data_IF_419699589550
#
_entry.id   IF_419699589550
#
_cell.length_a   1.000
_cell.length_b   1.000
_cell.length_c   1.000
_cell.angle_alpha   90.00
_cell.angle_beta   90.00
_cell.angle_gamma   90.00
#
_symmetry.space_group_name_H-M   'P 1'
#
loop_
_entity.id
_entity.type
_entity.pdbx_description
1 polymer ?
#
# COMPACT_ATOMS: atom_id res chain seq x y z
N UNK A 1 17.91 -17.97 17.90
CA UNK A 1 17.40 -17.38 19.26
C UNK A 1 18.23 -16.21 19.40
N UNK A 2 17.18 -15.27 19.56
CA UNK A 2 17.22 -13.63 19.89
C UNK A 2 17.46 -13.82 21.56
N UNK A 3 18.71 -13.29 22.02
CA UNK A 3 18.60 -13.06 23.13
C UNK A 3 18.29 -12.01 24.11
N UNK A 4 17.92 -12.86 25.20
CA UNK A 4 17.26 -12.26 25.62
C UNK A 4 17.34 -10.58 26.65
N UNK A 5 18.20 -10.12 26.67
CA UNK A 5 19.04 -9.30 26.69
C UNK A 5 18.77 -8.28 25.44
N UNK A 6 18.39 -8.39 24.25
CA UNK A 6 18.13 -7.57 23.52
C UNK A 6 16.51 -6.60 23.79
N UNK A 7 15.63 -7.54 24.66
CA UNK A 7 14.66 -6.57 24.85
C UNK A 7 14.60 -5.70 25.94
N UNK A 8 15.51 -5.72 26.79
CA UNK A 8 16.13 -4.68 27.54
C UNK A 8 16.95 -3.61 27.47
N UNK A 9 17.26 -3.15 26.17
CA UNK A 9 17.91 -2.40 25.22
C UNK A 9 16.72 -1.10 25.19
N UNK A 10 16.81 -0.23 26.33
CA UNK A 10 16.08 1.19 26.72
C UNK A 10 16.46 2.25 25.58
N UNK A 11 17.21 2.51 24.57
CA UNK A 11 17.67 2.63 23.27
C UNK A 11 17.16 2.47 22.39
N UNK A 12 17.01 1.38 22.29
CA UNK A 12 16.87 0.61 20.56
C UNK A 12 15.77 1.41 20.03
N UNK A 13 16.29 1.84 18.69
CA UNK A 13 15.11 2.73 17.83
C UNK A 13 15.16 1.56 16.45
N UNK A 14 15.89 0.72 16.01
CA UNK A 14 16.08 0.09 14.63
C UNK A 14 16.33 -1.47 15.24
N UNK A 15 15.33 -2.39 14.82
CA UNK A 15 15.66 -3.54 14.97
C UNK A 15 15.32 -3.90 13.51
N UNK A 16 16.39 -4.76 12.90
CA UNK A 16 16.27 -5.80 12.09
C UNK A 16 16.39 -6.59 12.40
N UNK A 17 15.73 -7.96 11.92
CA UNK A 17 15.52 -9.44 12.16
C UNK A 17 15.22 -10.38 11.01
N UNK A 18 15.12 -9.40 9.82
CA UNK A 18 14.63 -10.39 8.86
C UNK A 18 15.68 -11.02 8.08
N UNK A 19 14.94 -12.21 7.24
CA UNK A 19 15.76 -13.60 7.14
C UNK A 19 16.01 -14.63 8.55
N UNK A 20 15.88 -14.48 9.64
CA UNK A 20 16.30 -15.23 10.43
C UNK A 20 15.81 -16.48 11.21
N UNK A 21 14.69 -16.48 10.24
CA UNK A 21 13.41 -18.34 10.32
C UNK A 21 12.86 -17.82 11.84
N UNK A 22 12.75 -17.03 12.43
CA UNK A 22 11.66 -16.68 13.52
C UNK A 22 10.97 -17.11 13.16
N UNK A 23 9.86 -18.12 14.07
CA UNK A 23 8.64 -18.79 13.99
C UNK A 23 7.55 -17.67 14.79
N UNK A 24 8.02 -17.37 16.14
CA UNK A 24 7.76 -16.42 17.28
C UNK A 24 8.16 -15.34 17.50
N UNK A 25 7.68 -14.39 17.61
CA UNK A 25 8.00 -13.33 17.95
C UNK A 25 7.68 -13.18 19.49
N UNK A 26 8.63 -12.70 20.53
CA UNK A 26 8.35 -12.84 21.77
C UNK A 26 7.20 -11.73 22.45
N UNK A 27 6.39 -11.42 23.74
CA UNK A 27 5.71 -10.32 24.03
C UNK A 27 6.94 -9.42 24.74
N UNK A 28 7.95 -9.46 25.28
CA UNK A 28 9.24 -8.87 25.32
C UNK A 28 9.31 -7.83 24.18
N UNK A 29 9.50 -8.25 23.17
CA UNK A 29 8.93 -6.97 22.40
C UNK A 29 8.41 -5.96 22.51
N UNK A 30 7.40 -5.31 23.13
CA UNK A 30 7.02 -4.47 23.97
C UNK A 30 7.93 -3.35 24.76
N UNK A 31 9.00 -4.24 25.70
CA UNK A 31 9.86 -3.55 26.12
C UNK A 31 10.88 -2.36 25.49
N UNK A 32 10.30 -2.50 24.15
CA UNK A 32 11.06 -1.81 23.39
C UNK A 32 10.77 -0.29 22.93
N UNK A 33 10.27 0.08 23.90
CA UNK A 33 9.75 1.64 23.81
C UNK A 33 9.81 2.76 23.05
N UNK A 34 11.59 2.40 22.74
CA UNK A 34 11.96 3.63 21.62
C UNK A 34 12.00 3.57 20.21
N UNK A 35 11.34 1.95 20.38
CA UNK A 35 11.98 1.68 18.44
C UNK A 35 10.97 1.97 17.84
N UNK A 36 11.33 2.74 16.71
CA UNK A 36 10.55 3.31 15.18
C UNK A 36 11.08 2.60 14.39
N UNK A 37 11.35 1.35 14.14
CA UNK A 37 11.23 0.69 12.99
C UNK A 37 12.01 -0.62 13.49
N UNK A 38 11.36 -1.61 13.12
CA UNK A 38 10.81 -3.23 13.27
C UNK A 38 10.49 -3.66 11.73
N UNK A 39 11.97 -4.67 11.53
CA UNK A 39 11.71 -5.24 10.25
C UNK A 39 12.18 -7.04 10.99
N UNK A 40 10.89 -7.39 10.11
CA UNK A 40 10.67 -9.04 10.05
C UNK A 40 10.22 -9.65 9.02
N UNK A 41 11.02 -9.02 7.79
CA UNK A 41 10.83 -9.78 6.78
C UNK A 41 11.15 -11.26 6.14
N UNK A 42 10.65 -12.29 5.42
CA UNK A 42 11.31 -13.33 5.31
C UNK A 42 11.46 -13.98 6.53
N UNK A 43 10.39 -14.34 7.65
CA UNK A 43 10.44 -15.12 8.48
C UNK A 43 9.37 -16.56 8.41
N UNK A 44 9.11 -17.08 9.37
CA UNK A 44 8.40 -18.00 9.59
C UNK A 44 6.78 -17.53 10.47
N UNK A 45 6.78 -16.38 10.75
CA UNK A 45 5.93 -15.53 11.50
C UNK A 45 4.48 -16.26 11.29
N UNK A 46 3.47 -16.82 12.08
CA UNK A 46 2.39 -17.26 11.61
C UNK A 46 1.29 -15.94 12.45
N UNK A 47 1.70 -15.98 13.44
CA UNK A 47 0.80 -15.16 13.99
C UNK A 47 2.21 -14.03 14.79
N UNK A 48 1.50 -12.78 15.67
CA UNK A 48 1.90 -11.86 16.15
C UNK A 48 1.85 -11.88 17.60
N UNK A 49 2.73 -11.77 18.47
CA UNK A 49 2.11 -11.21 19.52
C UNK A 49 1.26 -9.91 20.35
N UNK A 50 0.40 -9.95 20.80
CA UNK A 50 -0.50 -8.73 21.19
C UNK A 50 0.04 -7.51 21.44
N UNK A 51 1.25 -7.98 22.54
CA UNK A 51 1.97 -6.74 22.90
C UNK A 51 2.76 -6.24 21.53
N UNK A 52 3.19 -7.01 20.45
CA UNK A 52 3.78 -5.43 19.37
C UNK A 52 2.75 -4.57 18.92
N UNK A 53 1.43 -4.19 19.47
CA UNK A 53 0.40 -3.11 19.73
C UNK A 53 0.84 -1.95 20.26
N UNK A 54 1.26 -2.56 21.24
CA UNK A 54 1.63 -1.40 22.73
C UNK A 54 3.12 -0.44 22.72
N UNK A 55 4.06 -1.00 21.12
CA UNK A 55 4.81 0.32 20.85
C UNK A 55 4.61 1.68 20.14
N UNK A 56 4.66 2.37 21.09
CA UNK A 56 4.39 4.21 21.72
C UNK A 56 5.14 4.49 20.04
N UNK A 57 5.76 4.36 19.69
CA UNK A 57 6.81 5.06 18.73
C UNK A 57 6.86 4.07 17.53
N UNK A 58 6.84 3.39 17.29
CA UNK A 58 6.96 2.64 15.86
C UNK A 58 6.00 2.74 15.03
N UNK A 59 7.16 3.62 13.87
CA UNK A 59 6.34 4.47 12.41
C UNK A 59 6.48 3.25 11.37
N UNK A 60 7.68 2.44 11.39
CA UNK A 60 8.02 1.23 10.26
C UNK A 60 7.79 -0.01 11.09
N UNK A 61 6.98 -0.76 9.75
CA UNK A 61 7.06 -1.96 10.46
C UNK A 61 6.95 -2.82 9.07
N UNK A 62 7.97 -3.83 9.02
CA UNK A 62 8.18 -4.76 8.15
C UNK A 62 7.61 -6.37 8.05
N UNK A 63 7.16 -6.49 7.66
CA UNK A 63 6.23 -8.39 7.69
C UNK A 63 6.26 -8.73 6.39
N UNK A 64 6.82 -8.66 5.40
CA UNK A 64 6.35 -8.94 4.12
C UNK A 64 7.24 -10.30 4.21
N UNK A 65 6.55 -11.63 3.68
CA UNK A 65 7.09 -13.06 2.95
C UNK A 65 7.06 -13.41 4.09
N UNK A 66 6.24 -13.83 5.37
CA UNK A 66 5.85 -14.39 6.31
C UNK A 66 4.09 -15.10 5.85
N UNK A 67 3.82 -15.85 7.53
CA UNK A 67 2.53 -16.86 7.81
C UNK A 67 1.33 -15.99 7.66
N UNK A 68 1.59 -14.75 7.90
CA UNK A 68 0.45 -14.15 8.67
C UNK A 68 -0.80 -14.04 7.79
N UNK A 69 -1.95 -14.28 8.96
CA UNK A 69 -3.56 -14.26 8.21
C UNK A 69 -4.29 -13.49 8.60
N UNK A 70 -4.00 -13.05 9.94
CA UNK A 70 -4.31 -12.14 10.90
C UNK A 70 -3.47 -10.93 10.93
N UNK A 71 -3.67 -9.79 12.20
CA UNK A 71 -3.52 -8.99 13.33
C UNK A 71 -3.87 -9.02 14.04
N UNK A 72 -2.94 -9.25 15.23
CA UNK A 72 -4.21 -8.82 16.65
C UNK A 72 -4.81 -7.41 16.89
N UNK A 73 -5.25 -7.73 17.59
CA UNK A 73 -6.30 -6.45 17.50
C UNK A 73 -5.89 -4.90 18.04
N UNK A 74 -4.84 -5.00 19.05
CA UNK A 74 -3.52 -3.98 19.84
C UNK A 74 -2.73 -3.09 18.63
N UNK A 75 -3.29 -3.84 16.99
CA UNK A 75 -2.49 -3.16 16.41
C UNK A 75 -3.12 -1.56 15.79
N UNK A 76 -4.33 -1.87 16.19
CA UNK A 76 -5.33 -0.02 16.39
C UNK A 76 -4.54 0.86 17.15
N UNK A 77 -3.64 0.29 18.02
CA UNK A 77 -2.67 1.26 19.09
C UNK A 77 -1.49 1.59 18.71
N UNK A 78 -1.70 0.87 17.79
CA UNK A 78 -0.21 1.92 16.81
C UNK A 78 -0.26 3.21 15.72
N UNK A 79 -0.35 4.20 17.07
CA UNK A 79 -0.84 5.58 16.30
C UNK A 79 0.50 6.34 15.61
N UNK A 80 1.37 6.18 15.76
CA UNK A 80 2.51 6.73 15.27
C UNK A 80 3.07 5.67 13.97
N UNK A 81 2.46 4.57 13.69
CA UNK A 81 2.68 3.98 12.42
C UNK A 81 2.13 4.42 10.84
N UNK A 82 3.64 4.39 9.95
CA UNK A 82 3.48 5.36 8.94
C UNK A 82 3.23 4.22 7.72
N UNK A 83 4.50 3.48 7.63
CA UNK A 83 4.97 2.50 7.10
C UNK A 83 4.46 0.82 7.24
N UNK A 84 3.55 0.14 6.49
CA UNK A 84 3.48 -1.21 7.05
C UNK A 84 3.55 -2.17 5.78
N UNK A 85 4.38 -2.73 6.07
CA UNK A 85 4.85 -3.81 4.43
C UNK A 85 4.23 -5.32 4.92
N UNK A 86 3.67 -5.67 4.45
CA UNK A 86 2.99 -6.97 4.92
C UNK A 86 2.64 -8.02 3.25
N UNK A 87 3.01 -7.73 2.19
CA UNK A 87 3.36 -8.47 1.05
C UNK A 87 3.38 -10.28 1.19
N UNK A 88 3.13 -10.71 0.24
CA UNK A 88 3.79 -12.17 0.57
C UNK A 88 3.49 -13.27 1.76
N UNK A 89 2.31 -12.68 2.54
CA UNK A 89 1.24 -13.44 3.43
C UNK A 89 0.29 -14.02 3.54
N UNK A 90 -0.69 -14.37 4.26
CA UNK A 90 -2.03 -15.23 3.79
C UNK A 90 -3.16 -14.30 4.13
N UNK A 91 -3.14 -13.43 3.94
CA UNK A 91 -4.35 -12.17 4.12
C UNK A 91 -5.74 -12.66 3.34
N UNK A 92 -6.89 -13.34 3.70
CA UNK A 92 -7.81 -13.30 2.91
C UNK A 92 -8.82 -12.60 3.25
N UNK A 93 -8.75 -11.29 4.03
CA UNK A 93 -9.18 -10.42 4.62
C UNK A 93 -8.75 -9.01 4.96
N UNK A 94 -8.80 -8.12 4.77
CA UNK A 94 -8.35 -6.61 4.88
C UNK A 94 -8.18 -6.61 6.72
N UNK A 95 -6.90 -6.26 7.32
CA UNK A 95 -7.27 -6.36 8.92
C UNK A 95 -8.09 -5.20 9.12
N UNK A 96 -8.77 -5.47 9.67
CA UNK A 96 -9.71 -4.51 10.26
C UNK A 96 -8.96 -3.42 11.27
N UNK A 97 -8.25 -4.00 12.34
CA UNK A 97 -7.17 -3.13 13.55
C UNK A 97 -6.86 -2.03 12.59
N UNK A 98 -5.97 -1.85 10.87
CA UNK A 98 -5.51 -0.93 10.51
C UNK A 98 -6.39 0.20 9.84
N UNK A 99 -7.87 -0.26 10.38
CA UNK A 99 -8.67 0.98 9.99
C UNK A 99 -8.72 2.43 11.05
N UNK A 100 -8.09 2.23 11.63
CA UNK A 100 -8.36 3.07 12.90
C UNK A 100 -6.55 3.87 12.84
N UNK A 101 -5.51 3.65 12.04
CA UNK A 101 -4.50 4.00 12.34
C UNK A 101 -4.40 5.55 11.61
N UNK A 102 -4.56 6.57 12.11
CA UNK A 102 -4.68 7.85 11.60
C UNK A 102 -3.22 8.03 11.39
N UNK A 103 -2.24 7.89 11.35
CA UNK A 103 -0.51 8.70 10.55
C UNK A 103 -0.50 7.22 9.30
N UNK A 104 -1.20 6.49 9.09
CA UNK A 104 -0.56 5.29 8.10
C UNK A 104 -0.68 6.24 7.00
N UNK A 105 0.39 5.72 5.93
CA UNK A 105 0.82 6.45 4.92
C UNK A 105 0.72 5.46 3.72
N UNK A 106 1.48 4.50 3.85
CA UNK A 106 2.24 3.49 3.18
C UNK A 106 1.80 2.03 3.64
N UNK A 107 0.46 0.96 2.47
CA UNK A 107 0.43 0.04 3.53
C UNK A 107 0.59 -0.98 1.83
N UNK A 108 1.93 -1.73 2.53
CA UNK A 108 1.90 -2.80 1.19
C UNK A 108 1.46 -4.08 1.88
N UNK A 109 -0.01 -4.46 1.08
CA UNK A 109 -0.60 -5.85 1.12
C UNK A 109 -0.61 -6.70 -0.10
N UNK A 110 0.61 -6.73 -1.18
CA UNK A 110 1.03 -7.31 -2.45
C UNK A 110 1.12 -9.05 -2.33
N UNK A 111 0.75 -9.55 -3.22
CA UNK A 111 0.98 -11.27 -3.10
C UNK A 111 0.29 -12.40 -1.43
N UNK A 112 -1.33 -11.47 -1.77
CA UNK A 112 -1.83 -12.14 -0.65
C UNK A 112 -2.94 -12.73 -1.08
N UNK A 113 -3.93 -12.76 -0.34
CA UNK A 113 -5.15 -13.80 -0.83
C UNK A 113 -6.67 -12.64 -1.12
N UNK A 114 -6.56 -11.19 -0.97
CA UNK A 114 -7.52 -10.00 -1.08
C UNK A 114 -8.51 -10.56 -1.89
N UNK A 115 -9.50 -10.22 -2.07
CA UNK A 115 -11.28 -10.39 -2.60
C UNK A 115 -11.84 -8.81 -2.53
N UNK A 116 -11.80 -8.24 -1.65
CA UNK A 116 -12.48 -7.29 -0.97
C UNK A 116 -11.68 -6.12 0.08
N UNK A 117 -12.02 -5.15 -0.27
CA UNK A 117 -11.72 -4.08 0.84
C UNK A 117 -12.69 -3.60 1.87
N UNK A 118 -12.55 -2.93 2.82
CA UNK A 118 -14.01 -3.05 3.86
C UNK A 118 -13.94 -1.80 3.47
N UNK A 119 -15.91 -1.55 3.51
CA UNK A 119 -16.25 -0.01 3.08
C UNK A 119 -15.76 1.27 4.07
N UNK A 120 -15.17 0.51 5.06
CA UNK A 120 -14.42 2.04 6.05
C UNK A 120 -13.19 2.24 5.61
N UNK A 121 -12.64 1.23 4.55
CA UNK A 121 -11.09 2.09 4.00
C UNK A 121 -11.22 3.23 3.77
N UNK A 122 -12.30 4.11 3.29
CA UNK A 122 -11.51 5.97 2.74
C UNK A 122 -11.84 6.40 4.00
N UNK A 123 -11.94 5.81 5.00
CA UNK A 123 -11.89 6.83 6.64
C UNK A 123 -10.07 6.55 6.43
N UNK A 124 -9.68 6.20 6.27
CA UNK A 124 -8.20 6.09 6.28
C UNK A 124 -7.35 7.24 5.58
N UNK A 125 -8.00 8.49 5.95
CA UNK A 125 -7.41 9.72 5.08
C UNK A 125 -6.11 10.11 4.91
N UNK A 126 -5.07 9.50 5.89
CA UNK A 126 -3.72 9.57 5.74
C UNK A 126 -3.17 8.58 5.08
N UNK A 127 -3.54 7.54 4.27
CA UNK A 127 -3.43 6.64 3.35
C UNK A 127 -3.21 7.80 1.88
N UNK A 128 -1.92 7.51 1.58
CA UNK A 128 -1.20 7.83 0.20
C UNK A 128 -0.64 7.03 -0.77
N UNK A 129 -0.45 5.52 0.03
CA UNK A 129 -0.07 4.58 -1.43
C UNK A 129 -0.55 3.08 -0.68
N UNK A 130 -1.16 2.46 -1.32
CA UNK A 130 -1.56 1.42 -1.71
C UNK A 130 -1.48 0.11 -2.18
N UNK A 131 -0.72 -0.53 -1.96
CA UNK A 131 -0.12 -1.89 -3.24
C UNK A 131 -0.90 -2.94 -2.48
N UNK A 132 -1.59 -3.31 -3.67
CA UNK A 132 -2.36 -4.78 -3.79
C UNK A 132 -1.97 -5.47 -5.14
N UNK A 133 -0.81 -5.84 -5.27
CA UNK A 133 -0.62 -6.55 -6.59
C UNK A 133 -0.94 -8.21 -6.06
N UNK A 134 -0.71 -8.84 -7.08
CA UNK A 134 -0.24 -10.24 -6.47
C UNK A 134 -2.02 -10.85 -5.48
N UNK A 135 -2.79 -9.79 -5.57
CA UNK A 135 -4.20 -10.50 -4.87
C UNK A 135 -5.02 -11.08 -6.08
N UNK A 136 -6.41 -11.48 -5.28
CA UNK A 136 -7.71 -12.41 -5.87
C UNK A 136 -8.58 -11.56 -6.28
N UNK A 137 -8.45 -9.95 -6.82
CA UNK A 137 -9.54 -9.21 -7.01
C UNK A 137 -10.12 -9.17 -8.45
N UNK A 138 -10.97 -9.74 -8.91
CA UNK A 138 -12.17 -10.03 -9.92
C UNK A 138 -12.71 -8.93 -10.71
N UNK A 139 -13.16 -8.14 -9.52
CA UNK A 139 -13.64 -6.48 -10.29
C UNK A 139 -12.69 -5.77 -9.38
N UNK A 140 -12.25 -4.16 -9.88
CA UNK A 140 -12.26 -2.84 -9.26
C UNK A 140 -13.05 -2.80 -7.90
N UNK A 141 -12.07 -2.51 -6.82
CA UNK A 141 -12.70 -2.28 -5.83
C UNK A 141 -13.02 -0.64 -6.00
N UNK A 142 -14.51 -0.73 -6.17
CA UNK A 142 -15.00 0.85 -6.19
C UNK A 142 -15.23 1.60 -5.04
N UNK A 143 -14.90 1.22 -3.60
CA UNK A 143 -14.58 1.52 -2.43
C UNK A 143 -13.10 2.68 -2.45
N UNK A 144 -12.11 2.63 -3.31
CA UNK A 144 -11.06 3.39 -4.24
C UNK A 144 -11.75 4.37 -4.70
N UNK A 145 -13.21 4.62 -5.61
CA UNK A 145 -13.04 5.36 -6.16
C UNK A 145 -13.33 7.16 -5.49
N UNK A 146 -13.79 6.64 -3.64
CA UNK A 146 -14.03 7.39 -2.52
C UNK A 146 -12.78 7.81 -1.76
N UNK A 147 -11.99 7.94 -2.47
CA UNK A 147 -10.23 8.15 -1.82
C UNK A 147 -9.64 9.12 -2.69
N UNK A 148 -10.33 10.15 -3.17
CA UNK A 148 -9.43 10.29 -4.68
C UNK A 148 -8.68 11.28 -4.18
N UNK A 149 -9.28 12.52 -3.30
CA UNK A 149 -8.17 13.35 -2.46
C UNK A 149 -6.73 13.09 -1.81
N UNK A 150 -7.05 11.40 -1.59
CA UNK A 150 -5.49 11.01 -0.79
C UNK A 150 -4.70 9.94 -1.24
N UNK A 151 -5.15 9.22 -2.15
CA UNK A 151 -4.35 7.91 -2.78
C UNK A 151 -3.25 8.94 -4.04
N UNK A 152 -2.47 8.52 -3.70
CA UNK A 152 -1.31 8.90 -4.56
C UNK A 152 -1.09 7.68 -5.69
N UNK A 153 -0.89 6.73 -4.85
CA UNK A 153 0.47 5.51 -5.66
C UNK A 153 -0.91 4.54 -4.89
N UNK A 154 -1.27 3.99 -6.50
CA UNK A 154 -2.25 2.59 -6.44
C UNK A 154 -1.77 1.58 -7.17
N UNK A 155 -1.64 0.59 -6.43
CA UNK A 155 -0.96 -0.56 -7.62
C UNK A 155 -2.02 -2.04 -7.51
N UNK A 156 -2.65 -2.35 -7.95
CA UNK A 156 -3.11 -3.27 -8.84
C UNK A 156 -3.13 -4.30 -9.78
N UNK A 157 -1.80 -3.99 -10.11
CA UNK A 157 -0.94 -5.91 -10.16
C UNK A 157 -1.41 -6.76 -10.44
N UNK A 158 -0.98 -7.75 -11.59
CA UNK A 158 -1.26 -9.39 -11.22
C UNK A 158 -2.80 -9.78 -9.91
N UNK A 159 -4.08 -9.25 -10.81
CA UNK A 159 -5.23 -9.19 -9.95
C UNK A 159 -5.47 -9.77 -11.66
N UNK A 160 -7.05 -10.03 -11.31
CA UNK A 160 -8.01 -10.25 -12.59
C UNK A 160 -9.11 -9.83 -12.42
N UNK A 161 -8.66 -8.61 -12.77
CA UNK A 161 -9.79 -7.54 -12.74
C UNK A 161 -9.98 -7.48 -14.36
N UNK A 162 -10.98 -7.73 -14.85
CA UNK A 162 -11.43 -7.60 -16.01
C UNK A 162 -11.59 -6.10 -16.98
N UNK A 163 -12.06 -5.19 -16.19
CA UNK A 163 -12.28 -3.76 -16.61
C UNK A 163 -12.11 -3.30 -15.33
N UNK A 164 -11.82 -1.46 -15.46
CA UNK A 164 -11.31 -0.43 -14.72
C UNK A 164 -12.65 0.61 -15.00
N UNK A 165 -13.05 1.07 -13.86
CA UNK A 165 -13.94 2.23 -14.12
C UNK A 165 -12.93 3.79 -14.75
N UNK A 166 -13.95 4.71 -14.77
CA UNK A 166 -13.07 6.13 -14.71
C UNK A 166 -12.37 6.63 -13.81
N UNK A 167 -10.72 6.30 -13.60
CA UNK A 167 -10.13 6.61 -12.53
C UNK A 167 -9.96 8.13 -12.60
N UNK A 168 -10.44 9.19 -13.31
CA UNK A 168 -10.38 10.72 -13.26
C UNK A 168 -10.34 10.91 -11.81
N UNK A 169 -11.47 11.27 -11.33
CA UNK A 169 -12.21 11.04 -9.76
C UNK A 169 -11.34 10.50 -9.15
N UNK A 170 -10.12 10.04 -8.93
CA UNK A 170 -8.65 9.83 -8.48
C UNK A 170 -7.69 11.74 -8.66
N UNK A 171 -7.84 12.52 -8.17
CA UNK A 171 -7.18 13.68 -8.51
C UNK A 171 -6.21 13.67 -8.04
N UNK A 172 -5.64 13.28 -6.69
CA UNK A 172 -4.34 13.21 -6.24
C UNK A 172 -3.44 12.01 -6.26
N UNK A 173 -4.06 11.05 -7.73
CA UNK A 173 -3.09 9.84 -8.06
C UNK A 173 -1.91 10.36 -8.83
N UNK A 174 -1.16 9.71 -9.06
CA UNK A 174 0.04 10.24 -9.27
C UNK A 174 1.15 8.78 -10.07
N UNK A 175 0.56 7.50 -9.50
CA UNK A 175 1.47 6.47 -10.42
C UNK A 175 -0.07 5.73 -10.14
N UNK A 176 -0.46 4.68 -10.86
CA UNK A 176 -1.42 3.97 -11.00
C UNK A 176 -0.68 2.53 -12.02
N UNK A 177 -0.53 1.61 -11.42
CA UNK A 177 -0.09 -0.04 -11.82
C UNK A 177 -1.28 -0.75 -11.98
N UNK A 178 -1.45 -1.48 -13.25
CA UNK A 178 -2.68 -2.72 -13.43
C UNK A 178 -2.24 -3.68 -14.48
N UNK A 179 -0.60 -3.94 -14.52
CA UNK A 179 -0.26 -4.91 -15.10
C UNK A 179 -1.95 -6.23 -14.72
N UNK A 180 -0.64 -7.16 -15.61
CA UNK A 180 -1.15 -8.63 -15.71
C UNK A 180 -2.25 -8.69 -14.75
N UNK A 181 -3.21 -8.01 -15.34
CA UNK A 181 -4.73 -7.86 -15.20
C UNK A 181 -5.95 -8.65 -16.86
N UNK A 182 -6.63 -9.28 -16.63
CA UNK A 182 -7.66 -9.41 -18.14
C UNK A 182 -8.44 -7.99 -18.96
N UNK A 183 -7.70 -7.44 -18.81
CA UNK A 183 -7.76 -5.73 -19.19
C UNK A 183 -7.76 -5.79 -21.15
N UNK A 184 -8.89 -5.40 -21.85
CA UNK A 184 -8.27 -5.16 -23.20
C UNK A 184 -8.06 -3.95 -23.50
N UNK A 185 -7.47 -3.15 -22.37
CA UNK A 185 -6.43 -1.89 -22.69
C UNK A 185 -6.05 -0.74 -21.62
N UNK A 186 -5.59 0.40 -21.87
CA UNK A 186 -5.29 0.86 -20.86
C UNK A 186 -6.41 1.51 -19.58
N UNK A 187 -6.44 1.52 -18.92
CA UNK A 187 -7.37 2.47 -17.50
C UNK A 187 -7.70 3.78 -18.43
N UNK A 188 -8.67 4.58 -17.62
CA UNK A 188 -8.87 5.81 -17.81
C UNK A 188 -7.75 6.47 -16.99
N UNK A 189 -7.18 7.10 -16.42
CA UNK A 189 -6.50 7.80 -15.58
C UNK A 189 -6.99 9.63 -15.79
N UNK A 190 -6.40 10.57 -15.08
CA UNK A 190 -6.22 11.76 -15.26
C UNK A 190 -4.84 11.96 -16.06
N UNK A 191 -4.50 12.76 -16.71
CA UNK A 191 -3.55 14.16 -16.72
C UNK A 191 -2.38 13.91 -15.94
N UNK A 192 -1.86 14.21 -15.21
CA UNK A 192 -0.73 14.04 -14.26
C UNK A 192 -0.25 12.32 -13.66
N UNK A 193 -1.29 11.53 -14.11
CA UNK A 193 -1.28 9.87 -13.38
C UNK A 193 -0.48 9.22 -14.47
N UNK A 194 1.09 8.48 -13.91
CA UNK A 194 1.88 7.87 -14.51
C UNK A 194 1.14 6.42 -14.42
N UNK A 195 0.75 5.45 -15.49
CA UNK A 195 0.24 4.47 -15.96
C UNK A 195 1.74 3.80 -16.16
N UNK A 196 1.69 2.08 -15.29
CA UNK A 196 2.64 0.94 -15.73
C UNK A 196 1.56 -0.21 -15.73
N UNK A 197 1.86 -0.70 -17.30
CA UNK A 197 1.11 -1.98 -17.61
C UNK A 197 1.22 -2.20 -18.70
N UNK A 198 0.90 -3.34 -19.60
CA UNK A 198 1.00 -3.44 -20.91
C UNK A 198 -0.01 -2.66 -21.52
N UNK A 199 0.55 -1.98 -22.92
CA UNK A 199 -0.04 -0.36 -23.73
C UNK A 199 -0.22 0.64 -22.84
N UNK A 200 0.70 0.81 -21.59
CA UNK A 200 0.86 2.31 -20.64
C UNK A 200 1.75 2.95 -21.68
N UNK A 201 3.07 2.57 -22.21
CA UNK A 201 3.75 3.27 -22.92
C UNK A 201 2.88 4.30 -24.29
N UNK A 202 2.67 3.20 -24.85
CA UNK A 202 1.72 3.89 -26.24
C UNK A 202 0.64 4.93 -25.83
N UNK A 203 -0.13 4.39 -24.82
CA UNK A 203 -1.21 5.74 -24.46
C UNK A 203 -0.51 6.74 -23.68
N UNK A 204 0.85 6.65 -23.07
CA UNK A 204 1.09 7.85 -22.69
C UNK A 204 2.27 8.55 -23.46
N UNK A 205 2.51 8.02 -24.71
CA UNK A 205 3.24 8.96 -26.02
C UNK A 205 1.90 9.93 -26.93
N UNK A 206 0.75 8.70 -26.94
CA UNK A 206 -0.32 9.57 -28.05
C UNK A 206 -0.52 10.48 -27.22
N UNK A 207 -0.76 10.35 -25.94
CA UNK A 207 -1.92 11.17 -25.11
C UNK A 207 -0.85 13.23 -24.93
N UNK A 208 0.81 12.32 -24.53
CA UNK A 208 1.70 13.87 -24.78
C UNK A 208 1.67 14.48 -26.28
N UNK A 209 1.19 13.73 -27.37
CA UNK A 209 1.43 13.94 -28.58
C UNK A 209 0.14 14.92 -28.43
N UNK A 210 -1.11 14.75 -28.17
CA UNK A 210 -2.39 14.94 -28.42
C UNK A 210 -2.25 16.55 -27.45
N UNK A 211 -1.45 16.28 -26.29
CA UNK A 211 -1.34 17.97 -25.42
C UNK A 211 -0.63 19.00 -26.05
N UNK A 212 0.73 18.17 -26.64
CA UNK A 212 1.78 19.07 -27.52
C UNK A 212 0.76 19.93 -28.62
N UNK A 213 -0.13 19.24 -29.31
CA UNK A 213 -0.53 19.29 -30.56
C UNK A 213 -1.91 20.91 -30.45
N UNK A 214 -2.87 20.56 -28.59
CA UNK A 214 -3.51 21.48 -28.55
C UNK A 214 -2.98 22.64 -27.62
N UNK A 215 -2.02 22.56 -27.13
CA UNK A 215 -1.10 23.76 -26.88
C UNK A 215 -0.36 24.47 -27.99
N UNK A 216 0.15 24.27 -29.48
CA UNK A 216 0.72 24.14 -30.15
C UNK A 216 -0.87 25.11 -31.01
N UNK A 217 -2.07 24.27 -31.12
CA UNK A 217 -3.45 25.01 -31.67
C UNK A 217 -3.64 26.60 -30.35
N UNK A 218 -3.52 26.46 -29.35
CA UNK A 218 -4.31 27.55 -28.73
C UNK A 218 -2.71 28.59 -28.66
N UNK A 219 -1.80 28.36 -29.03
CA UNK A 219 -0.50 28.95 -29.39
C UNK A 219 -0.81 30.13 -30.47
N UNK A 220 -1.16 29.29 -31.75
CA UNK A 220 -1.69 29.78 -33.14
C UNK A 220 -2.64 30.52 -33.22
N UNK A 221 -3.90 30.51 -31.91
CA UNK A 221 -4.68 30.89 -32.18
C UNK A 221 -4.70 32.54 -31.33
N UNK A 222 -3.61 32.56 -30.56
CA UNK A 222 -3.19 33.81 -29.42
C UNK A 222 -2.80 34.67 -30.53
N UNK A 223 -1.49 33.70 -31.59
CA UNK A 223 -0.63 34.64 -32.54
C UNK A 223 -1.63 35.56 -33.55
N UNK A 224 -3.15 34.74 -33.42
CA UNK A 224 -3.64 35.48 -35.30
C UNK A 224 -4.85 36.52 -34.31
N UNK A 225 -4.78 36.29 -32.69
CA UNK A 225 -5.88 37.73 -32.18
C UNK A 225 -5.33 38.84 -32.03
N UNK A 226 -3.93 38.94 -31.94
CA UNK A 226 -2.54 39.98 -31.48
C UNK A 226 -2.50 40.99 -32.87
#
# INVERSE_FOLDING_TARGET
>A
KIPESLWEQCGLQKLYLSGAGLRELPEEVAELQNLRTLALDGNELMELPDSLGYLPNLTHLYLGSNGLQELPASFNLLQNLRCLWMEGNFFSRFPRALLQLPQLRSLQLGDNRLRRLPAALPRMGGLRGLWLYGNRFEEFPRILLRMGGQLRVLDLDRNRIGSFPDLRCLHALRLFSYDHNPVGGPPRVGDDVRLVGNGAQEAMEEREERLRSLQEQQQQQQEEEE
#
